data_IF_569575710064
#
_entry.id   IF_569575710064
#
_cell.length_a   1.000
_cell.length_b   1.000
_cell.length_c   1.000
_cell.angle_alpha   90.00
_cell.angle_beta   90.00
_cell.angle_gamma   90.00
#
_symmetry.space_group_name_H-M   'P 1'
#
loop_
_entity.id
_entity.type
_entity.pdbx_description
1 polymer ?
#
# COMPACT_ATOMS: atom_id res chain seq x y z
N UNK A 1 37.22 -21.79 -16.18
CA UNK A 1 37.57 -21.27 -15.50
C UNK A 1 36.61 -20.23 -14.31
N UNK A 2 36.38 -20.62 -13.17
CA UNK A 2 35.15 -19.13 -12.56
C UNK A 2 33.42 -18.85 -13.28
N UNK A 3 32.59 -19.95 -12.75
CA UNK A 3 31.41 -20.21 -12.51
C UNK A 3 31.15 -19.22 -10.87
N UNK A 4 30.80 -18.15 -11.68
CA UNK A 4 30.33 -17.18 -10.37
C UNK A 4 28.82 -16.74 -10.25
N UNK A 5 28.45 -17.30 -9.25
CA UNK A 5 26.81 -17.65 -9.42
C UNK A 5 26.86 -15.93 -8.30
N UNK A 6 26.05 -15.08 -9.06
CA UNK A 6 25.55 -14.38 -8.19
C UNK A 6 23.50 -14.30 -7.49
N UNK A 7 23.27 -14.28 -6.93
CA UNK A 7 22.00 -14.77 -6.37
C UNK A 7 21.30 -13.73 -6.31
N UNK A 8 19.94 -13.86 -6.70
CA UNK A 8 18.77 -13.02 -6.68
C UNK A 8 18.36 -12.29 -5.29
N UNK A 9 18.36 -11.24 -4.67
CA UNK A 9 18.01 -10.74 -3.09
C UNK A 9 16.21 -10.47 -3.92
N UNK A 10 15.85 -11.58 -4.17
CA UNK A 10 14.23 -11.60 -3.57
C UNK A 10 13.79 -10.69 -2.37
N UNK A 11 14.01 -9.30 -2.37
CA UNK A 11 13.30 -9.04 -0.65
C UNK A 11 12.29 -8.79 -0.41
N UNK A 12 11.53 -9.88 -0.26
CA UNK A 12 10.01 -10.01 0.11
C UNK A 12 10.03 -9.31 1.80
N UNK A 13 9.72 -8.78 2.36
CA UNK A 13 9.42 -8.12 3.31
C UNK A 13 8.07 -9.33 4.47
N UNK A 14 9.19 -10.62 4.86
CA UNK A 14 8.22 -11.98 5.26
C UNK A 14 8.41 -11.29 6.68
N UNK A 15 6.91 -10.92 7.25
CA UNK A 15 6.98 -11.18 8.60
C UNK A 15 6.04 -11.95 9.24
N UNK A 16 6.85 -13.25 9.84
CA UNK A 16 6.40 -14.56 10.29
C UNK A 16 5.91 -14.13 11.77
N UNK A 17 4.56 -14.22 12.15
CA UNK A 17 4.31 -14.52 13.70
C UNK A 17 4.22 -15.62 14.10
N UNK A 18 4.16 -16.73 14.49
CA UNK A 18 4.22 -18.21 14.77
C UNK A 18 2.93 -17.61 16.39
N UNK A 19 1.67 -18.18 16.35
CA UNK A 19 1.03 -17.96 17.69
C UNK A 19 0.42 -19.87 17.57
N UNK A 20 1.14 -20.27 18.43
CA UNK A 20 -0.09 -21.60 18.39
C UNK A 20 -1.57 -21.71 18.48
N UNK A 21 -2.05 -22.76 18.23
CA UNK A 21 -3.67 -23.09 18.49
C UNK A 21 -4.17 -22.44 19.78
N UNK A 22 -5.44 -22.47 19.80
CA UNK A 22 -6.44 -22.88 21.27
C UNK A 22 -7.81 -23.06 20.11
N UNK A 23 -7.85 -24.11 20.46
CA UNK A 23 -8.99 -24.52 19.81
C UNK A 23 -10.36 -23.99 20.88
N UNK A 24 -11.73 -23.91 20.17
CA UNK A 24 -12.98 -24.47 20.58
C UNK A 24 -14.16 -23.95 20.07
N UNK A 25 -14.72 -24.79 19.16
CA UNK A 25 -16.19 -25.18 19.19
C UNK A 25 -17.43 -23.75 18.59
N UNK A 26 -17.78 -24.47 17.65
CA UNK A 26 -19.36 -23.82 17.20
C UNK A 26 -20.29 -23.58 17.64
N UNK A 27 -21.11 -22.60 17.38
CA UNK A 27 -22.47 -22.53 17.53
C UNK A 27 -22.74 -21.19 16.58
N UNK A 28 -23.66 -20.75 15.76
CA UNK A 28 -25.11 -21.22 16.01
C UNK A 28 -26.02 -20.04 15.63
N UNK A 29 -26.05 -19.83 14.45
CA UNK A 29 -27.02 -18.54 13.96
C UNK A 29 -28.77 -18.82 14.97
N UNK A 30 -29.05 -17.57 15.66
CA UNK A 30 -30.65 -17.30 15.39
C UNK A 30 -30.76 -15.99 15.82
N UNK A 31 -31.43 -15.20 14.89
CA UNK A 31 -32.02 -13.92 15.02
C UNK A 31 -33.15 -14.49 15.58
N UNK A 32 -33.53 -12.96 16.44
CA UNK A 32 -34.79 -12.83 17.26
C UNK A 32 -35.03 -11.62 17.97
N UNK A 33 -36.15 -10.65 17.29
CA UNK A 33 -36.32 -9.53 17.71
C UNK A 33 -37.04 -8.85 19.37
N UNK A 34 -37.01 -8.24 19.72
CA UNK A 34 -37.63 -8.06 20.95
C UNK A 34 -37.66 -6.31 21.42
N UNK A 35 -38.98 -5.71 21.50
CA UNK A 35 -38.69 -4.09 21.51
C UNK A 35 -38.89 -3.40 23.16
N UNK A 36 -38.53 -1.92 23.07
CA UNK A 36 -38.94 -1.19 23.78
C UNK A 36 -38.70 -1.25 25.68
N UNK A 37 -37.99 -0.02 26.07
CA UNK A 37 -38.25 0.08 27.75
C UNK A 37 -36.72 -0.11 28.76
N UNK A 38 -36.86 1.41 29.05
CA UNK A 38 -36.09 1.99 30.47
C UNK A 38 -34.46 2.88 30.72
N UNK A 39 -35.12 4.25 30.59
CA UNK A 39 -34.47 4.54 31.81
C UNK A 39 -32.69 5.44 30.86
N UNK A 40 -32.58 6.78 31.02
CA UNK A 40 -31.32 7.33 30.95
C UNK A 40 -30.27 7.37 32.12
N UNK A 41 -29.18 6.59 32.14
CA UNK A 41 -28.38 6.72 33.31
C UNK A 41 -26.76 7.40 32.90
N UNK A 42 -26.35 7.98 33.40
CA UNK A 42 -25.08 8.87 33.33
C UNK A 42 -24.20 8.25 32.42
N UNK A 43 -23.57 8.93 31.50
CA UNK A 43 -22.25 9.47 31.66
C UNK A 43 -21.39 7.89 30.95
N UNK A 44 -22.06 7.60 28.91
CA UNK A 44 -21.70 7.09 28.46
C UNK A 44 -20.75 8.27 27.40
N UNK A 45 -19.14 7.80 27.67
CA UNK A 45 -18.22 8.56 26.55
C UNK A 45 -18.80 7.77 25.23
N UNK A 46 -18.85 8.64 24.53
CA UNK A 46 -19.71 7.89 23.04
C UNK A 46 -18.35 7.41 22.31
N UNK A 47 -18.57 6.41 22.85
CA UNK A 47 -17.87 5.18 21.32
C UNK A 47 -17.38 6.07 20.35
N UNK A 48 -16.49 6.52 19.74
CA UNK A 48 -16.45 7.04 18.50
C UNK A 48 -16.84 6.24 17.46
N UNK A 49 -17.68 6.90 16.21
CA UNK A 49 -18.88 5.96 15.53
C UNK A 49 -17.84 5.45 14.54
N UNK A 50 -18.09 3.75 14.55
CA UNK A 50 -16.92 2.65 13.81
C UNK A 50 -17.41 3.08 12.72
N UNK A 51 -16.81 3.05 11.67
CA UNK A 51 -16.95 3.72 10.18
C UNK A 51 -17.43 2.16 9.87
N UNK A 52 -19.07 2.44 9.10
CA UNK A 52 -19.08 1.59 8.84
C UNK A 52 -18.70 0.58 7.28
N UNK A 53 -18.27 -0.86 7.71
CA UNK A 53 -17.41 -2.06 7.75
C UNK A 53 -16.60 -2.26 7.60
N UNK A 54 -15.87 -1.81 9.32
CA UNK A 54 -15.08 -2.26 9.96
C UNK A 54 -14.49 -4.03 10.36
N UNK A 55 -16.19 -4.81 10.15
CA UNK A 55 -16.24 -6.13 10.86
C UNK A 55 -16.19 -7.05 9.54
N UNK A 56 -15.54 -8.02 9.70
CA UNK A 56 -15.07 -9.27 8.35
C UNK A 56 -14.07 -9.04 7.82
N UNK A 57 -13.68 -10.44 7.33
CA UNK A 57 -12.42 -10.25 6.38
C UNK A 57 -11.75 -9.23 5.35
N UNK A 58 -13.02 -7.84 5.10
CA UNK A 58 -12.57 -7.31 3.75
C UNK A 58 -12.09 -5.93 5.10
N UNK A 59 -12.88 -5.57 5.87
CA UNK A 59 -12.20 -4.26 7.11
C UNK A 59 -11.02 -4.76 7.67
N UNK A 60 -10.20 -5.82 7.88
CA UNK A 60 -9.41 -6.05 8.39
C UNK A 60 -8.21 -5.81 7.74
N UNK A 61 -7.99 -6.03 6.45
CA UNK A 61 -6.79 -5.54 5.59
C UNK A 61 -5.90 -6.94 5.65
N UNK A 62 -6.31 -8.08 6.64
CA UNK A 62 -5.58 -9.26 5.96
C UNK A 62 -6.60 -9.91 5.61
N UNK A 63 -5.09 -10.80 4.67
CA UNK A 63 -5.29 -12.35 3.47
C UNK A 63 -4.22 -13.26 3.45
N UNK A 64 -4.79 -14.26 2.77
CA UNK A 64 -4.26 -15.39 2.48
C UNK A 64 -3.08 -15.17 1.81
N UNK A 65 -1.38 -15.07 2.10
CA UNK A 65 -0.26 -15.19 1.18
C UNK A 65 0.37 -16.63 1.51
N UNK A 66 1.35 -17.13 0.88
CA UNK A 66 2.29 -18.26 0.71
C UNK A 66 2.53 -18.27 2.29
N UNK A 67 3.42 -16.86 2.92
CA UNK A 67 3.69 -16.78 4.65
C UNK A 67 2.46 -16.85 5.56
N UNK A 68 1.32 -17.10 5.29
CA UNK A 68 0.32 -17.10 5.96
C UNK A 68 -0.71 -15.89 6.17
N UNK A 69 -1.24 -15.22 7.28
CA UNK A 69 -2.11 -14.27 7.00
C UNK A 69 -1.08 -12.78 7.29
N UNK A 70 -1.06 -11.85 6.29
CA UNK A 70 -0.11 -10.83 5.64
C UNK A 70 -1.15 -9.72 5.42
N UNK A 71 -0.64 -8.59 5.48
CA UNK A 71 -1.09 -7.21 4.86
C UNK A 71 0.40 -6.41 4.47
N UNK A 72 -0.16 -6.05 3.19
CA UNK A 72 0.53 -4.99 2.56
C UNK A 72 0.22 -3.73 2.55
N UNK A 73 1.36 -2.48 2.95
CA UNK A 73 1.43 -0.90 3.03
C UNK A 73 1.96 -0.68 1.61
N UNK A 74 0.95 0.03 0.89
CA UNK A 74 0.66 0.48 -0.47
C UNK A 74 1.39 1.98 -0.06
N UNK A 75 2.20 2.67 -0.53
CA UNK A 75 2.42 4.18 0.06
C UNK A 75 2.93 5.17 -1.69
N UNK A 76 3.14 6.12 -1.45
CA UNK A 76 3.76 7.15 -2.31
C UNK A 76 4.83 8.02 -1.80
N UNK A 77 6.16 8.63 -1.56
CA UNK A 77 7.28 9.33 -0.85
C UNK A 77 7.53 10.29 -1.68
N UNK A 78 7.27 11.62 -0.81
CA UNK A 78 8.18 12.51 -1.52
C UNK A 78 10.02 12.54 -1.84
N UNK A 79 10.37 13.50 -2.10
CA UNK A 79 11.87 13.07 -2.11
C UNK A 79 12.55 13.34 -0.95
N UNK A 80 12.05 13.65 0.00
CA UNK A 80 12.63 14.14 1.37
C UNK A 80 12.30 12.58 1.97
N UNK A 81 11.81 11.47 1.49
CA UNK A 81 11.53 10.17 2.20
C UNK A 81 9.74 10.44 3.38
N UNK A 82 9.40 11.35 2.93
CA UNK A 82 7.99 11.76 3.79
C UNK A 82 6.99 10.66 2.99
N UNK A 83 5.66 9.73 3.75
CA UNK A 83 4.75 9.20 2.91
C UNK A 83 3.88 10.57 2.98
N UNK A 84 3.15 10.20 1.50
CA UNK A 84 1.98 11.44 0.95
C UNK A 84 0.87 10.68 0.80
N UNK A 85 0.49 9.48 0.93
CA UNK A 85 -0.40 8.60 0.63
C UNK A 85 -0.21 7.34 0.87
N UNK A 86 -1.36 7.05 1.91
CA UNK A 86 -1.13 5.25 2.37
C UNK A 86 -2.03 4.33 1.75
N UNK A 87 -2.58 3.07 1.74
CA UNK A 87 -3.00 2.49 1.57
C UNK A 87 -2.71 0.57 1.96
N UNK A 88 -3.81 0.20 2.76
CA UNK A 88 -3.40 -0.70 3.41
C UNK A 88 -4.43 -1.91 2.60
N UNK A 89 -3.86 -3.41 2.25
CA UNK A 89 -4.76 -4.48 1.78
C UNK A 89 -4.46 -5.59 2.44
N UNK A 90 -5.17 -6.96 1.73
CA UNK A 90 -4.42 -8.26 2.45
C UNK A 90 -3.34 -8.64 1.37
N UNK A 91 -2.49 -9.26 2.00
CA UNK A 91 -1.15 -9.88 1.14
C UNK A 91 -1.55 -10.71 0.16
N UNK A 92 -2.42 -11.26 -0.17
CA UNK A 92 -2.71 -11.77 -1.75
C UNK A 92 -2.59 -10.71 -2.55
N UNK A 93 -3.03 -9.43 -2.09
CA UNK A 93 -2.97 -8.55 -3.67
C UNK A 93 -2.07 -7.86 -4.51
N UNK A 94 -2.58 -8.10 -5.80
CA UNK A 94 -1.28 -7.71 -6.26
C UNK A 94 -1.16 -6.31 -6.30
N UNK A 95 0.28 -6.27 -6.37
CA UNK A 95 0.53 -4.17 -6.46
C UNK A 95 -0.09 -3.35 -7.33
N UNK A 96 -0.17 -3.61 -8.57
CA UNK A 96 -0.30 -2.98 -9.32
C UNK A 96 -1.90 -2.63 -9.41
N UNK A 97 -2.80 -3.13 -8.10
CA UNK A 97 -4.26 -3.10 -8.45
C UNK A 97 -3.92 -1.61 -7.11
N UNK A 98 -2.98 -1.50 -6.85
CA UNK A 98 -3.35 -0.37 -5.86
C UNK A 98 -2.37 0.71 -6.25
N UNK A 99 -2.07 1.02 -7.18
CA UNK A 99 -1.22 1.89 -7.79
C UNK A 99 -2.44 3.08 -8.00
N UNK A 100 -3.41 3.01 -8.51
CA UNK A 100 -4.61 4.17 -8.76
C UNK A 100 -4.69 4.65 -7.40
N UNK A 101 -5.19 3.90 -6.59
CA UNK A 101 -5.83 4.69 -5.21
C UNK A 101 -4.63 5.17 -4.50
N UNK A 102 -3.25 5.05 -4.55
CA UNK A 102 -2.20 5.47 -3.70
C UNK A 102 -2.46 6.91 -4.87
N UNK A 103 -1.86 6.98 -5.79
CA UNK A 103 -2.19 7.89 -6.97
C UNK A 103 -3.36 9.03 -6.16
N UNK A 104 -4.36 8.56 -6.15
CA UNK A 104 -5.58 9.64 -6.45
C UNK A 104 -5.24 10.33 -4.58
N UNK A 105 -5.31 9.35 -3.55
CA UNK A 105 -4.61 9.96 -2.34
C UNK A 105 -3.72 10.94 -2.30
N UNK A 106 -2.89 11.24 -3.04
CA UNK A 106 -1.90 12.65 -2.94
C UNK A 106 -2.29 13.68 -3.11
N UNK A 107 -2.46 14.35 -1.48
CA UNK A 107 -2.21 15.93 -1.41
C UNK A 107 -1.15 16.35 -1.07
N UNK A 108 -0.69 17.61 -1.68
CA UNK A 108 0.39 17.99 -1.23
C UNK A 108 -0.14 19.43 -1.02
N UNK A 109 0.08 19.85 0.56
CA UNK A 109 0.10 21.12 0.65
C UNK A 109 1.32 22.36 -0.13
N UNK A 110 0.66 23.26 -0.31
CA UNK A 110 1.08 24.19 -0.91
C UNK A 110 1.25 25.33 0.00
N UNK A 111 2.59 26.05 -0.17
CA UNK A 111 2.33 27.09 1.13
C UNK A 111 2.26 28.48 0.13
N UNK A 112 0.35 28.83 0.65
CA UNK A 112 -0.01 29.64 0.31
C UNK A 112 -1.82 29.57 0.61
N UNK A 113 -2.53 29.92 -0.19
CA UNK A 113 -4.20 29.70 -0.54
C UNK A 113 -3.98 29.08 -1.26
N UNK A 114 -4.90 27.84 -1.65
CA UNK A 114 -5.98 27.62 -2.66
C UNK A 114 -6.20 26.05 -2.44
N UNK A 115 -6.26 24.60 -3.54
CA UNK A 115 -5.79 23.46 -3.32
C UNK A 115 -4.87 22.89 -3.07
N UNK A 116 -4.86 21.99 -2.37
CA UNK A 116 -3.81 20.94 -2.55
C UNK A 116 -3.32 20.65 -3.94
N UNK A 117 -2.11 19.95 -4.14
CA UNK A 117 -1.83 19.66 -5.88
C UNK A 117 -1.35 18.22 -5.42
N UNK A 118 -2.58 17.20 -6.49
CA UNK A 118 -2.76 16.39 -6.45
C UNK A 118 -2.52 15.47 -7.39
N UNK A 119 -1.39 16.43 -8.35
CA UNK A 119 -0.70 15.47 -8.96
C UNK A 119 1.18 15.82 -9.07
N UNK A 120 1.64 14.78 -9.05
CA UNK A 120 3.47 14.92 -8.80
C UNK A 120 3.83 15.30 -10.28
N UNK A 121 5.14 15.97 -10.08
CA UNK A 121 5.90 16.64 -11.31
C UNK A 121 6.13 15.12 -12.08
N UNK A 122 6.60 14.26 -11.55
CA UNK A 122 7.51 12.80 -11.90
C UNK A 122 7.19 11.82 -11.20
N UNK A 123 7.11 10.71 -11.28
CA UNK A 123 6.90 9.20 -10.67
C UNK A 123 7.68 8.08 -11.31
N UNK A 124 8.74 7.41 -9.84
CA UNK A 124 9.44 6.81 -10.65
C UNK A 124 8.51 5.20 -9.67
N UNK A 125 8.47 4.18 -10.39
CA UNK A 125 7.70 3.37 -9.77
C UNK A 125 8.10 1.72 -10.16
N UNK A 126 8.13 0.59 -9.63
CA UNK A 126 8.60 -0.80 -9.71
C UNK A 126 8.44 -1.08 -11.14
N UNK A 127 8.96 -2.06 -11.44
CA UNK A 127 9.38 -2.80 -12.97
C UNK A 127 7.32 -3.76 -12.78
N UNK A 128 7.22 -4.14 -11.56
CA UNK A 128 5.81 -4.60 -11.13
C UNK A 128 4.74 -4.07 -11.56
N UNK A 129 4.90 -2.32 -11.91
CA UNK A 129 3.47 -1.60 -12.41
C UNK A 129 3.95 -1.36 -13.61
N UNK A 130 4.62 -1.91 -14.05
CA UNK A 130 4.86 -1.99 -15.79
C UNK A 130 4.09 -2.78 -16.54
N UNK A 131 2.26 -2.07 -16.59
CA UNK A 131 1.15 -2.58 -17.21
C UNK A 131 0.48 -1.35 -18.08
N UNK A 132 0.03 -2.34 -19.09
CA UNK A 132 -0.91 -1.33 -20.24
C UNK A 132 -1.58 -0.62 -19.27
N UNK A 133 -2.75 -0.88 -18.45
CA UNK A 133 -3.89 0.56 -17.52
C UNK A 133 -3.17 1.37 -16.91
N UNK A 134 -2.23 0.99 -16.51
CA UNK A 134 -0.86 1.63 -15.08
C UNK A 134 -0.44 2.76 -16.24
N UNK A 135 -0.15 2.62 -17.13
CA UNK A 135 1.04 3.84 -18.28
C UNK A 135 -0.09 4.48 -18.90
N UNK A 136 -1.28 3.80 -19.38
CA UNK A 136 -2.65 4.50 -19.86
C UNK A 136 -3.25 5.66 -18.32
N UNK A 137 -3.22 5.69 -17.45
CA UNK A 137 -3.71 6.15 -16.65
C UNK A 137 -2.75 7.11 -16.49
N UNK A 138 -1.33 6.96 -16.13
CA UNK A 138 -0.49 8.23 -16.22
C UNK A 138 -0.65 9.30 -17.51
N UNK A 139 -0.50 8.30 -18.60
CA UNK A 139 -0.39 9.42 -19.63
C UNK A 139 -1.89 10.07 -19.53
N UNK A 140 -3.07 9.57 -19.66
CA UNK A 140 -4.36 10.80 -19.47
C UNK A 140 -4.06 11.62 -18.08
N UNK A 141 -3.87 11.77 -17.13
CA UNK A 141 -2.87 12.62 -16.12
C UNK A 141 -2.20 13.16 -16.70
N UNK A 142 -0.95 13.44 -17.22
CA UNK A 142 -0.18 13.71 -18.22
C UNK A 142 1.31 13.98 -16.89
N UNK A 143 0.85 12.69 -16.16
CA UNK A 143 2.41 12.58 -15.25
C UNK A 143 3.21 11.78 -16.14
N UNK A 144 4.47 12.29 -16.04
CA UNK A 144 5.62 11.95 -16.39
C UNK A 144 6.36 10.77 -15.49
N UNK A 145 7.06 9.48 -16.13
CA UNK A 145 6.85 8.27 -15.33
C UNK A 145 8.14 7.61 -16.01
N UNK A 146 8.93 7.29 -14.76
CA UNK A 146 10.13 6.12 -15.32
C UNK A 146 9.62 4.85 -14.87
N UNK A 147 9.13 4.36 -15.55
CA UNK A 147 8.68 2.59 -15.05
C UNK A 147 9.42 1.63 -15.81
N UNK A 148 10.53 0.71 -15.63
CA UNK A 148 11.30 -0.39 -16.22
C UNK A 148 10.12 -1.34 -17.24
N UNK A 149 10.32 -1.40 -18.15
CA UNK A 149 9.40 -2.38 -18.98
C UNK A 149 9.92 -3.96 -18.37
N UNK A 150 8.94 -4.98 -18.50
CA UNK A 150 8.85 -6.12 -18.01
C UNK A 150 9.52 -7.03 -18.89
N UNK A 151 10.20 -7.91 -18.99
CA UNK A 151 10.67 -8.77 -19.97
C UNK A 151 10.36 -9.33 -20.74
N UNK A 152 9.10 -9.96 -20.48
CA UNK A 152 8.01 -10.70 -20.90
C UNK A 152 7.37 -9.62 -22.44
N UNK A 153 6.94 -8.39 -21.82
CA UNK A 153 6.56 -7.38 -22.14
C UNK A 153 7.58 -6.65 -23.70
N UNK A 154 8.58 -6.81 -23.05
CA UNK A 154 9.81 -6.64 -24.34
C UNK A 154 9.51 -7.55 -25.08
N UNK A 155 10.06 -8.56 -25.38
CA UNK A 155 10.02 -10.54 -26.28
C UNK A 155 8.74 -9.83 -26.83
N UNK A 156 7.63 -9.78 -26.09
CA UNK A 156 6.25 -9.92 -27.18
C UNK A 156 5.72 -8.32 -27.67
N UNK A 157 6.96 -7.27 -27.54
CA UNK A 157 6.87 -6.32 -28.21
C UNK A 157 7.48 -6.31 -29.59
N UNK A 158 9.15 -6.77 -29.06
CA UNK A 158 9.76 -7.54 -30.38
C UNK A 158 9.45 -9.01 -31.28
N UNK A 159 8.33 -9.50 -30.94
CA UNK A 159 7.37 -10.86 -31.81
C UNK A 159 6.59 -10.08 -32.84
N UNK A 160 6.00 -9.01 -32.14
CA UNK A 160 4.92 -8.39 -33.21
C UNK A 160 5.78 -6.83 -34.25
N UNK A 161 7.11 -7.07 -34.07
CA UNK A 161 7.90 -5.71 -35.13
C UNK A 161 6.98 -4.64 -35.06
N UNK A 162 6.78 -4.21 -36.23
CA UNK A 162 6.27 -2.64 -36.37
C UNK A 162 5.15 -2.54 -35.10
N UNK A 163 3.72 -3.41 -35.71
CA UNK A 163 2.68 -3.48 -34.95
C UNK A 163 3.21 -3.61 -33.18
N UNK A 164 4.30 -4.00 -32.61
CA UNK A 164 4.63 -4.07 -31.00
C UNK A 164 4.69 -2.31 -30.66
N UNK A 165 5.07 -1.60 -31.61
CA UNK A 165 5.05 0.20 -31.42
C UNK A 165 6.75 0.64 -30.59
N UNK A 166 6.63 1.51 -30.41
CA UNK A 166 7.87 2.21 -30.09
C UNK A 166 8.45 2.11 -28.58
N UNK A 167 9.66 1.79 -27.98
CA UNK A 167 9.75 1.28 -26.58
C UNK A 167 9.92 2.46 -25.79
N UNK A 168 9.05 1.96 -24.60
CA UNK A 168 9.23 3.11 -23.74
C UNK A 168 10.09 3.74 -22.63
N UNK A 169 10.28 4.99 -22.65
CA UNK A 169 11.35 5.59 -22.87
C UNK A 169 11.18 5.27 -21.33
N UNK A 170 13.44 4.84 -21.41
CA UNK A 170 13.72 4.90 -19.68
C UNK A 170 14.62 5.92 -19.02
N UNK A 171 14.72 6.60 -17.88
CA UNK A 171 15.35 7.14 -17.44
C UNK A 171 16.53 6.85 -16.44
N UNK A 172 17.49 6.39 -15.97
CA UNK A 172 18.12 6.05 -15.09
C UNK A 172 18.43 6.60 -13.88
N UNK A 173 18.72 7.50 -13.77
CA UNK A 173 18.76 8.69 -12.51
C UNK A 173 17.30 8.98 -12.01
N UNK A 174 16.26 9.04 -12.89
CA UNK A 174 14.93 9.23 -12.05
C UNK A 174 14.60 7.66 -11.38
N UNK A 175 15.33 6.48 -12.01
CA UNK A 175 14.40 5.57 -11.74
C UNK A 175 15.38 5.29 -10.38
N UNK A 176 16.71 6.02 -10.20
CA UNK A 176 17.54 5.74 -9.28
C UNK A 176 16.37 6.36 -7.58
N UNK A 177 15.73 7.01 -7.85
CA UNK A 177 15.04 7.95 -6.96
C UNK A 177 13.80 6.90 -6.54
N UNK A 178 13.78 6.16 -7.00
CA UNK A 178 12.65 4.80 -6.52
C UNK A 178 13.30 4.47 -5.15
N UNK A 179 14.37 4.58 -4.55
CA UNK A 179 14.33 3.99 -3.10
C UNK A 179 14.43 5.49 -2.29
N UNK A 180 13.68 6.08 -2.84
CA UNK A 180 13.11 6.71 -1.34
C UNK A 180 11.91 6.04 -0.99
N UNK A 181 11.27 5.84 -1.48
CA UNK A 181 10.43 4.56 -1.50
C UNK A 181 10.54 4.07 -0.05
N UNK A 182 11.41 3.14 -0.64
CA UNK A 182 12.40 2.17 0.49
C UNK A 182 12.85 2.57 1.75
N UNK A 183 13.57 4.04 1.32
CA UNK A 183 13.90 4.23 2.83
C UNK A 183 12.25 4.66 3.77
N UNK A 184 11.53 5.35 3.19
CA UNK A 184 10.37 6.05 3.99
C UNK A 184 9.84 4.66 4.23
N UNK A 185 9.63 3.57 3.86
CA UNK A 185 9.35 2.21 4.38
C UNK A 185 10.24 1.83 5.25
N UNK A 186 11.77 2.05 5.78
CA UNK A 186 12.27 1.66 6.58
C UNK A 186 12.10 2.38 7.65
N UNK A 187 11.87 4.53 7.53
CA UNK A 187 11.15 4.59 8.41
C UNK A 187 10.42 4.33 9.18
N UNK A 188 8.97 4.04 8.44
CA UNK A 188 8.02 3.60 9.12
C UNK A 188 8.12 2.54 9.96
N UNK A 189 9.49 1.41 9.74
CA UNK A 189 9.63 0.50 10.09
C UNK A 189 10.23 0.23 11.60
N UNK A 190 10.90 1.54 11.84
CA UNK A 190 11.13 2.17 13.40
C UNK A 190 10.29 2.05 14.10
N UNK A 191 9.54 2.26 13.90
CA UNK A 191 7.99 1.97 15.19
C UNK A 191 8.15 0.49 15.27
N UNK A 192 8.12 -0.01 16.26
CA UNK A 192 7.62 -1.60 16.37
C UNK A 192 6.17 -1.92 15.75
N UNK A 193 5.56 -0.80 16.45
CA UNK A 193 3.96 -1.12 16.09
C UNK A 193 3.82 -1.21 14.49
N UNK A 194 4.51 -0.52 13.91
CA UNK A 194 4.39 -0.65 12.38
C UNK A 194 5.14 -1.74 11.64
N UNK A 195 6.03 -2.46 12.22
CA UNK A 195 7.00 -3.35 12.04
C UNK A 195 6.47 -4.68 12.12
N UNK A 196 5.85 -4.93 13.40
CA UNK A 196 5.36 -5.95 13.63
C UNK A 196 3.99 -6.20 13.34
N UNK A 197 2.98 -5.21 13.04
CA UNK A 197 1.52 -5.00 13.31
C UNK A 197 0.80 -6.37 14.16
N UNK A 198 0.07 -4.98 15.55
CA UNK A 198 -0.73 -6.12 16.54
C UNK A 198 -2.16 -5.60 16.06
N UNK A 199 -2.40 -4.64 14.96
CA UNK A 199 -3.73 -4.47 14.84
C UNK A 199 -4.58 -5.65 14.26
N UNK A 200 -5.68 -6.18 14.26
CA UNK A 200 -6.62 -6.98 13.64
C UNK A 200 -7.12 -6.14 12.69
N UNK A 201 -7.52 -5.00 12.91
CA UNK A 201 -8.32 -4.40 12.09
C UNK A 201 -7.46 -3.12 11.19
N UNK A 202 -7.68 -3.05 9.95
CA UNK A 202 -7.34 -2.75 9.19
C UNK A 202 -7.28 -0.82 9.12
N UNK A 203 -8.15 -0.17 9.59
CA UNK A 203 -8.10 1.06 9.85
C UNK A 203 -7.21 1.54 11.44
N UNK A 204 -7.56 0.44 11.80
CA UNK A 204 -6.46 0.62 13.33
C UNK A 204 -4.66 0.82 13.12
N UNK A 205 -4.69 -0.47 12.35
CA UNK A 205 -2.93 -0.57 11.58
C UNK A 205 -3.09 0.90 10.72
N UNK A 206 -4.54 1.31 9.81
CA UNK A 206 -4.00 2.75 9.02
C UNK A 206 -3.79 4.20 9.89
N UNK A 207 -4.26 4.01 11.09
CA UNK A 207 -4.05 4.92 12.20
C UNK A 207 -2.67 5.14 12.68
N UNK A 208 -2.54 4.03 12.84
CA UNK A 208 -1.06 3.44 13.51
C UNK A 208 0.25 4.00 12.51
N UNK A 209 0.26 3.24 11.32
CA UNK A 209 0.87 3.77 9.99
C UNK A 209 1.05 5.55 9.78
N UNK A 210 -0.25 5.84 9.91
CA UNK A 210 -0.53 7.60 9.88
C UNK A 210 0.36 8.63 11.05
N UNK A 211 0.15 8.13 12.35
CA UNK A 211 0.70 8.36 13.17
C UNK A 211 2.48 8.52 12.93
N UNK A 212 3.13 7.39 12.73
CA UNK A 212 4.09 7.08 12.14
C UNK A 212 5.08 8.06 11.23
N UNK A 213 3.63 8.24 10.12
CA UNK A 213 4.35 9.01 9.14
C UNK A 213 4.17 10.64 9.51
N UNK A 214 3.57 10.76 10.41
CA UNK A 214 3.42 11.99 10.84
C UNK A 214 4.31 12.32 11.68
N UNK A 215 5.25 11.47 12.46
CA UNK A 215 6.23 11.66 13.22
C UNK A 215 7.09 12.07 12.55
N UNK A 216 7.50 11.56 11.10
CA UNK A 216 8.59 11.37 10.29
C UNK A 216 8.26 12.89 9.25
N UNK A 217 6.99 13.37 9.17
CA UNK A 217 6.81 14.98 8.72
C UNK A 217 6.97 15.85 9.71
N UNK A 218 6.82 15.84 10.94
CA UNK A 218 7.24 16.59 12.11
C UNK A 218 8.76 16.72 12.18
N UNK A 219 9.74 15.86 11.75
CA UNK A 219 11.25 15.61 12.37
C UNK A 219 12.11 15.99 10.91
N UNK A 220 11.41 16.50 9.81
CA UNK A 220 12.06 16.89 8.36
C UNK A 220 11.70 17.70 8.10
#
# INVERSE_FOLDING_TARGET
>A
DRLGHRGRLHHRARSSACCRRSDRAACGACVKGGRRGGTPGRNAVAEPARPPGGGGAGGEGLGRSRGGFTSKLHLSADGRCRPLSLVITGGQRADCTRFRPVLEKIRIPRTGWGRPRKKPDSLAADKAYSNGPVREYLRRRGIRHTIPEKADSQAARLRKGSRGGRPPGFDEDRYKKRNTVERAINRLKQSRAVATRYDKRGYVFLGTVTAAALSIWLRT
#
